data_IF_488380189563
#
_entry.id   IF_488380189563
#
_cell.length_a   1.000
_cell.length_b   1.000
_cell.length_c   1.000
_cell.angle_alpha   90.00
_cell.angle_beta   90.00
_cell.angle_gamma   90.00
#
_symmetry.space_group_name_H-M   'P 1'
#
loop_
_entity.id
_entity.type
_entity.pdbx_description
1 polymer ?
#
# COMPACT_ATOMS: atom_id res chain seq x y z
N UNK A 1 -18.42 14.63 16.41
CA UNK A 1 -16.95 15.67 16.88
C UNK A 1 -16.08 15.85 16.06
N UNK A 2 -16.19 14.94 15.04
CA UNK A 2 -15.20 15.26 13.54
C UNK A 2 -15.83 17.29 12.98
N UNK A 3 -17.01 17.42 13.46
CA UNK A 3 -17.34 18.48 12.67
C UNK A 3 -17.21 19.90 13.08
N UNK A 4 -17.02 19.94 14.83
CA UNK A 4 -16.91 21.31 16.05
C UNK A 4 -15.44 21.62 15.61
N UNK A 5 -14.47 20.75 15.70
CA UNK A 5 -12.74 21.33 15.89
C UNK A 5 -11.84 20.04 15.31
N UNK A 6 -11.54 20.25 14.09
CA UNK A 6 -10.65 19.08 13.40
C UNK A 6 -9.24 19.69 13.70
N UNK A 7 -9.31 20.76 14.18
CA UNK A 7 -7.71 20.93 14.53
C UNK A 7 -7.71 20.89 15.95
N UNK A 8 -8.54 20.65 16.92
CA UNK A 8 -8.16 20.22 18.21
C UNK A 8 -8.11 18.96 18.34
N UNK A 9 -8.44 17.95 17.71
CA UNK A 9 -8.24 16.13 17.74
C UNK A 9 -6.67 16.26 18.06
N UNK A 10 -5.62 17.05 16.66
CA UNK A 10 -4.69 16.89 16.72
C UNK A 10 -4.04 16.88 18.09
N UNK A 11 -4.21 17.82 18.42
CA UNK A 11 -3.51 18.42 19.84
C UNK A 11 -4.23 17.12 21.10
N UNK A 12 -5.55 16.82 21.06
CA UNK A 12 -6.07 16.29 22.40
C UNK A 12 -5.00 14.66 21.72
N UNK A 13 -4.79 14.07 20.73
CA UNK A 13 -4.08 12.85 20.10
C UNK A 13 -2.84 13.23 20.74
N UNK A 14 -1.80 14.39 20.73
CA UNK A 14 -0.95 14.34 21.44
C UNK A 14 -0.85 14.40 22.73
N UNK A 15 -1.41 14.80 23.18
CA UNK A 15 -1.32 14.98 24.75
C UNK A 15 -1.67 13.42 25.40
N UNK A 16 -2.46 12.48 24.67
CA UNK A 16 -2.56 11.17 25.19
C UNK A 16 -1.32 10.59 24.60
N UNK A 17 -0.83 10.90 23.67
CA UNK A 17 0.57 10.05 23.09
C UNK A 17 1.53 10.22 23.97
N UNK A 18 1.75 11.72 24.54
CA UNK A 18 2.89 12.02 25.06
C UNK A 18 2.46 11.46 26.90
N UNK A 19 1.38 11.36 27.01
CA UNK A 19 0.94 10.67 28.72
C UNK A 19 1.57 8.97 28.49
N UNK A 20 0.74 8.28 27.56
CA UNK A 20 1.32 6.98 27.34
C UNK A 20 2.92 6.42 27.01
N UNK A 21 3.55 7.46 26.33
CA UNK A 21 5.26 7.60 26.05
C UNK A 21 5.79 7.95 27.09
N UNK A 22 5.18 8.59 28.01
CA UNK A 22 5.71 9.12 29.97
C UNK A 22 5.89 7.51 30.19
N UNK A 23 4.41 6.55 30.29
CA UNK A 23 4.64 5.62 31.20
C UNK A 23 5.62 4.81 31.75
N UNK A 24 7.30 3.94 30.88
CA UNK A 24 8.21 3.63 31.31
C UNK A 24 8.98 4.43 32.35
N UNK A 25 8.69 6.19 32.49
CA UNK A 25 9.52 7.12 32.84
C UNK A 25 9.13 7.31 34.07
N UNK A 26 7.89 6.86 34.54
CA UNK A 26 7.46 7.20 35.64
C UNK A 26 7.31 6.53 36.47
N UNK A 27 8.15 6.81 37.92
CA UNK A 27 8.38 6.08 39.30
C UNK A 27 7.21 6.47 40.06
N UNK A 28 6.48 6.84 39.59
CA UNK A 28 5.30 7.78 40.74
C UNK A 28 4.75 6.12 41.46
N UNK A 29 4.24 5.70 42.42
CA UNK A 29 3.19 4.85 42.87
C UNK A 29 1.59 4.92 42.62
N UNK A 30 1.51 5.97 42.31
CA UNK A 30 -0.35 6.51 42.05
C UNK A 30 -0.51 5.79 40.37
N UNK A 31 -1.62 5.41 40.93
CA UNK A 31 -2.24 4.93 39.56
C UNK A 31 -2.10 5.62 38.21
N UNK A 32 -1.88 5.58 37.03
CA UNK A 32 -2.35 6.42 36.26
C UNK A 32 -3.31 6.38 35.47
N UNK A 33 -4.03 5.17 35.71
CA UNK A 33 -5.62 4.80 34.79
C UNK A 33 -5.67 4.91 33.07
N UNK A 34 -4.43 5.11 32.68
CA UNK A 34 -3.89 4.88 31.15
C UNK A 34 -4.89 3.53 30.57
N UNK A 35 -4.48 2.26 31.30
CA UNK A 35 -5.49 1.00 30.81
C UNK A 35 -6.49 1.34 30.91
N UNK A 36 -7.33 1.94 31.74
CA UNK A 36 -8.86 2.23 31.65
C UNK A 36 -9.35 3.44 30.50
N UNK A 37 -8.61 4.04 30.18
CA UNK A 37 -9.13 5.41 29.08
C UNK A 37 -8.64 5.41 28.17
N UNK A 38 -7.34 5.10 28.07
CA UNK A 38 -6.72 4.57 26.57
C UNK A 38 -7.58 3.78 25.01
N UNK A 39 -7.93 2.94 26.15
CA UNK A 39 -9.07 1.77 25.16
C UNK A 39 -10.33 2.93 24.92
N UNK A 40 -10.87 3.43 25.86
CA UNK A 40 -12.23 4.51 25.65
C UNK A 40 -12.13 5.82 24.56
N UNK A 41 -10.52 6.21 24.43
CA UNK A 41 -10.11 7.40 23.74
C UNK A 41 -9.89 6.72 21.80
N UNK A 42 -9.30 5.27 21.85
CA UNK A 42 -9.07 4.79 20.44
C UNK A 42 -10.46 4.31 20.35
N UNK A 43 -11.34 4.29 21.32
CA UNK A 43 -12.91 3.75 20.63
C UNK A 43 -13.27 4.46 19.87
N UNK A 44 -13.79 5.64 20.59
CA UNK A 44 -13.97 6.73 20.50
C UNK A 44 -13.63 7.68 18.98
N UNK A 45 -12.37 7.34 18.55
CA UNK A 45 -11.93 8.36 17.64
C UNK A 45 -12.28 7.22 16.34
N UNK A 46 -11.92 5.84 16.52
CA UNK A 46 -12.27 4.89 15.29
C UNK A 46 -13.78 5.15 15.16
N UNK A 47 -14.42 4.70 16.04
CA UNK A 47 -16.07 5.10 15.96
C UNK A 47 -16.51 6.17 15.13
N UNK A 48 -15.66 7.49 15.51
CA UNK A 48 -16.17 8.65 15.04
C UNK A 48 -15.89 8.89 13.39
N UNK A 49 -14.61 8.48 13.20
CA UNK A 49 -14.27 8.46 11.86
C UNK A 49 -14.89 7.34 10.97
N UNK A 50 -15.86 5.90 11.62
CA UNK A 50 -16.08 5.50 10.54
C UNK A 50 -17.74 5.63 10.37
N UNK A 51 -18.58 6.08 11.30
CA UNK A 51 -20.03 7.06 11.50
C UNK A 51 -19.47 8.11 10.54
N UNK A 52 -18.38 9.18 10.47
CA UNK A 52 -18.15 10.45 9.61
C UNK A 52 -18.22 10.06 7.94
N UNK A 53 -18.23 8.51 7.39
CA UNK A 53 -18.32 8.49 6.14
C UNK A 53 -19.54 8.29 5.89
N UNK A 54 -20.40 7.90 6.65
CA UNK A 54 -22.20 8.18 5.76
C UNK A 54 -22.35 9.73 5.61
N UNK A 55 -22.03 10.33 6.75
CA UNK A 55 -22.64 12.07 6.67
C UNK A 55 -21.75 12.58 5.37
N UNK A 56 -20.05 12.54 5.50
CA UNK A 56 -19.91 12.94 4.39
C UNK A 56 -20.14 12.13 3.07
N UNK A 57 -20.98 11.34 2.57
CA UNK A 57 -20.81 10.79 1.81
C UNK A 57 -22.05 11.31 1.11
N UNK A 58 -23.17 11.21 1.94
CA UNK A 58 -24.61 11.52 2.02
C UNK A 58 -24.72 13.03 1.96
N UNK A 59 -23.59 13.57 2.48
CA UNK A 59 -24.23 15.28 2.49
C UNK A 59 -23.12 15.51 1.36
N UNK A 60 -22.58 15.43 1.32
CA UNK A 60 -21.25 16.02 0.45
C UNK A 60 -20.02 17.31 0.81
N UNK A 61 -20.01 16.47 1.94
CA UNK A 61 -19.11 17.28 3.12
C UNK A 61 -17.62 16.77 2.90
N UNK A 62 -16.44 17.75 3.05
CA UNK A 62 -14.95 17.48 3.08
C UNK A 62 -14.93 16.48 3.54
N UNK A 63 -14.47 15.76 2.92
CA UNK A 63 -13.40 14.04 3.76
C UNK A 63 -12.59 13.90 3.76
N UNK A 64 -12.21 13.98 5.28
CA UNK A 64 -11.31 13.63 5.56
C UNK A 64 -9.70 12.85 5.40
N UNK A 65 -10.26 12.09 4.79
CA UNK A 65 -9.16 11.36 3.86
C UNK A 65 -8.75 12.11 2.38
N UNK A 66 -9.01 13.25 2.05
CA UNK A 66 -8.35 14.23 1.34
C UNK A 66 -7.21 14.66 1.60
N UNK A 67 -6.78 14.97 3.00
CA UNK A 67 -5.76 15.34 3.81
C UNK A 67 -4.83 14.11 4.62
N UNK A 68 -4.33 13.47 3.38
CA UNK A 68 -3.80 12.03 4.14
C UNK A 68 -2.67 12.48 5.00
N UNK A 69 -1.74 13.70 5.05
CA UNK A 69 -0.54 14.28 5.73
C UNK A 69 -1.24 13.96 7.14
N UNK A 70 -2.24 14.73 7.24
CA UNK A 70 -3.43 15.10 8.38
C UNK A 70 -3.53 13.88 9.16
N UNK A 71 -3.93 13.11 8.31
CA UNK A 71 -4.39 11.00 8.52
C UNK A 71 -3.29 10.92 9.28
N UNK A 72 -2.41 10.64 8.09
CA UNK A 72 -1.10 9.77 8.97
C UNK A 72 -0.49 10.44 10.66
N UNK A 73 -0.24 11.70 10.46
CA UNK A 73 -0.11 12.13 11.42
C UNK A 73 -1.30 11.90 12.95
N UNK A 74 -2.52 11.76 12.91
CA UNK A 74 -3.20 11.23 13.97
C UNK A 74 -3.11 9.80 13.68
N UNK A 75 -2.67 9.28 12.85
CA UNK A 75 -2.99 7.83 12.91
C UNK A 75 -1.53 7.42 13.89
N UNK A 76 -0.66 7.92 13.70
CA UNK A 76 0.47 7.72 14.18
C UNK A 76 0.85 8.07 15.69
N UNK A 77 -0.45 9.07 16.12
CA UNK A 77 -0.34 9.29 17.66
C UNK A 77 -1.66 8.38 18.07
N UNK A 78 -2.25 7.78 17.28
CA UNK A 78 -3.50 7.34 17.79
C UNK A 78 -2.70 5.16 18.16
N UNK A 79 -1.89 5.04 16.87
CA UNK A 79 -0.80 3.82 17.18
C UNK A 79 -0.10 3.56 18.52
N UNK A 80 0.22 4.95 18.72
CA UNK A 80 1.11 4.81 20.26
C UNK A 80 -0.45 4.58 21.85
N UNK A 81 -1.31 5.69 21.46
CA UNK A 81 -1.91 5.20 22.27
C UNK A 81 -3.09 3.54 22.55
N UNK A 82 -3.23 3.18 21.21
CA UNK A 82 -4.39 2.26 21.14
C UNK A 82 -2.91 1.00 21.64
N UNK A 83 -1.57 0.92 21.33
CA UNK A 83 -0.95 0.01 21.62
C UNK A 83 -0.82 -0.06 23.59
N UNK A 84 -0.49 1.15 24.20
CA UNK A 84 -1.16 0.84 25.74
C UNK A 84 -2.02 -0.28 26.11
N UNK A 85 -2.91 -0.63 25.38
CA UNK A 85 -4.18 -1.49 25.46
C UNK A 85 -4.16 -2.43 24.37
N UNK A 86 -3.38 -2.64 23.87
CA UNK A 86 -3.07 -3.33 22.01
C UNK A 86 -4.20 -4.68 22.03
N UNK A 87 -4.68 -5.44 23.15
CA UNK A 87 -5.53 -6.61 23.17
C UNK A 87 -6.72 -5.87 22.71
N UNK A 88 -7.76 -4.95 23.36
CA UNK A 88 -8.60 -4.28 23.27
C UNK A 88 -8.63 -3.27 22.02
N UNK A 89 -7.82 -2.73 21.51
CA UNK A 89 -7.84 -2.41 20.48
C UNK A 89 -8.10 -3.22 19.50
N UNK A 90 -7.03 -4.21 19.65
CA UNK A 90 -6.98 -5.23 18.47
C UNK A 90 -8.77 -6.00 18.36
N UNK A 91 -9.00 -6.33 19.26
CA UNK A 91 -10.98 -6.95 19.20
C UNK A 91 -11.68 -6.12 18.67
N UNK A 92 -11.30 -4.59 18.94
CA UNK A 92 -12.55 -3.40 18.54
C UNK A 92 -11.98 -3.61 16.64
N UNK A 93 -10.66 -3.62 16.47
CA UNK A 93 -10.34 -3.42 15.08
C UNK A 93 -11.30 -4.53 14.22
N UNK A 94 -10.75 -5.69 14.70
CA UNK A 94 -11.63 -7.05 14.57
C UNK A 94 -13.17 -6.94 14.41
N UNK A 95 -13.80 -6.40 15.03
CA UNK A 95 -15.34 -6.36 15.48
C UNK A 95 -15.34 -5.56 14.33
N UNK A 96 -14.98 -4.70 14.19
CA UNK A 96 -15.60 -3.43 12.96
C UNK A 96 -15.49 -4.05 11.26
N UNK A 97 -13.80 -4.04 11.37
CA UNK A 97 -13.63 -4.77 10.24
C UNK A 97 -14.24 -6.06 9.47
N UNK A 98 -14.96 -6.47 10.63
CA UNK A 98 -15.49 -7.99 10.26
C UNK A 98 -17.03 -7.44 9.34
N UNK A 99 -17.64 -6.61 10.60
CA UNK A 99 -18.55 -6.28 10.17
C UNK A 99 -19.03 -5.37 8.80
N UNK A 100 -17.67 -4.22 8.90
CA UNK A 100 -17.90 -3.13 7.40
C UNK A 100 -17.32 -4.14 6.35
N UNK A 101 -16.75 -5.63 6.11
CA UNK A 101 -16.47 -6.51 5.08
C UNK A 101 -17.47 -7.05 4.77
N UNK A 102 -18.05 -7.86 6.13
CA UNK A 102 -19.61 -8.61 5.21
C UNK A 102 -20.58 -7.52 4.66
N UNK A 103 -20.85 -6.32 5.46
CA UNK A 103 -22.04 -5.35 4.57
C UNK A 103 -21.07 -5.31 3.33
N UNK A 104 -20.27 -5.04 2.96
CA UNK A 104 -19.34 -4.63 1.57
C UNK A 104 -19.86 -5.83 0.31
N UNK A 105 -19.58 -7.30 1.39
CA UNK A 105 -19.66 -8.35 0.46
C UNK A 105 -21.06 -8.94 -0.18
N UNK A 106 -21.82 -8.08 1.18
CA UNK A 106 -23.54 -8.07 0.69
C UNK A 106 -24.33 -7.54 -0.39
N UNK A 107 -23.42 -6.22 0.00
CA UNK A 107 -23.77 -5.06 -1.19
C UNK A 107 -22.78 -5.17 -2.48
N UNK A 108 -22.19 -5.96 -2.58
CA UNK A 108 -21.28 -6.24 -3.47
C UNK A 108 -22.21 -7.70 -4.85
N UNK A 109 -22.79 -8.48 -3.62
CA UNK A 109 -23.59 -9.55 -4.54
C UNK A 109 -25.33 -9.45 -4.30
N UNK A 110 -25.76 -7.89 -4.44
CA UNK A 110 -26.75 -7.98 -4.35
C UNK A 110 -26.87 -6.82 -5.75
N UNK A 111 -27.79 -7.04 -6.45
CA UNK A 111 -28.37 -7.25 -8.23
C UNK A 111 -28.90 -5.81 -7.74
N UNK A 112 -29.41 -5.15 -6.58
CA UNK A 112 -30.01 -4.01 -6.32
C UNK A 112 -29.13 -2.76 -5.59
N UNK A 113 -27.80 -3.20 -5.37
CA UNK A 113 -27.16 -2.46 -4.10
C UNK A 113 -27.13 -1.10 -4.85
N UNK A 114 -27.80 0.01 -4.03
CA UNK A 114 -27.31 1.59 -3.95
C UNK A 114 -25.77 1.51 -3.71
N UNK A 115 -25.62 2.38 -5.21
CA UNK A 115 -24.33 3.26 -5.17
C UNK A 115 -23.40 3.55 -4.15
N UNK A 116 -24.38 4.41 -3.19
CA UNK A 116 -23.96 5.17 -1.85
C UNK A 116 -23.76 4.27 -0.98
N UNK A 117 -24.27 3.13 -0.62
CA UNK A 117 -24.40 2.37 0.52
C UNK A 117 -22.65 1.38 -0.36
N UNK A 118 -22.17 1.45 -1.07
CA UNK A 118 -21.23 0.64 -1.44
C UNK A 118 -20.12 1.90 -0.93
N UNK A 119 -19.83 3.05 -1.47
CA UNK A 119 -19.27 3.90 -1.43
C UNK A 119 -18.92 4.37 0.24
N UNK A 120 -19.71 3.97 0.59
CA UNK A 120 -19.99 4.26 2.19
C UNK A 120 -19.01 2.75 2.71
N UNK A 121 -19.26 1.67 2.66
CA UNK A 121 -18.53 0.36 3.06
C UNK A 121 -17.36 1.00 2.40
N UNK A 122 -16.76 1.35 1.61
CA UNK A 122 -15.29 1.49 1.06
C UNK A 122 -14.92 2.62 1.76
N UNK A 123 -15.50 3.63 2.02
CA UNK A 123 -14.56 4.26 2.96
C UNK A 123 -14.43 4.43 4.19
N UNK A 124 -15.43 3.22 4.91
CA UNK A 124 -15.13 2.66 6.46
C UNK A 124 -14.47 1.81 6.21
N UNK A 125 -13.81 0.93 5.29
CA UNK A 125 -12.93 -0.05 4.92
C UNK A 125 -11.96 0.75 4.53
N UNK A 126 -11.36 2.12 3.81
CA UNK A 126 -10.49 2.73 3.75
C UNK A 126 -9.57 2.84 4.99
N UNK A 127 -10.43 3.68 6.04
CA UNK A 127 -10.38 4.20 7.41
C UNK A 127 -10.09 2.90 7.99
N UNK A 128 -10.25 1.76 8.25
CA UNK A 128 -10.30 0.66 8.82
C UNK A 128 -8.52 0.26 8.27
N UNK A 129 -8.66 0.15 6.91
CA UNK A 129 -7.01 -0.25 6.44
C UNK A 129 -5.67 0.11 7.24
N UNK A 130 -6.09 2.25 6.70
CA UNK A 130 -5.38 3.17 7.66
C UNK A 130 -4.92 2.40 8.88
N UNK A 131 -5.60 2.63 9.70
CA UNK A 131 -5.94 2.37 11.19
C UNK A 131 -5.01 1.05 11.42
N UNK A 132 -5.38 -0.05 10.62
CA UNK A 132 -4.93 -1.31 10.89
C UNK A 132 -2.95 -1.08 10.85
N UNK A 133 -2.77 -0.26 9.22
CA UNK A 133 -1.48 -0.70 8.57
C UNK A 133 -0.57 0.30 10.08
N UNK A 134 -0.97 1.62 10.59
CA UNK A 134 -0.33 1.96 11.55
C UNK A 134 -0.74 2.15 12.75
N UNK A 135 -1.42 1.42 13.14
CA UNK A 135 -1.60 0.37 14.57
C UNK A 135 -0.60 -0.97 14.41
N UNK A 136 -0.09 -1.31 13.24
CA UNK A 136 0.86 -2.49 13.01
C UNK A 136 2.49 -1.92 12.91
N UNK A 137 2.16 -0.61 12.30
CA UNK A 137 3.77 -0.09 12.11
C UNK A 137 4.09 1.16 13.60
N UNK A 138 2.78 0.97 14.41
CA UNK A 138 3.31 1.84 15.35
C UNK A 138 4.42 1.09 16.63
N UNK A 139 4.40 -0.41 16.31
CA UNK A 139 5.08 -1.16 16.53
C UNK A 139 6.55 -0.76 17.52
N UNK A 140 7.28 -0.38 18.57
CA UNK A 140 8.29 0.10 19.13
C UNK A 140 9.36 -0.96 19.46
N UNK A 141 10.83 -1.06 18.77
CA UNK A 141 11.10 -2.25 18.45
C UNK A 141 11.76 -2.91 19.65
N UNK A 142 11.62 -2.61 21.00
CA UNK A 142 11.49 -3.23 22.17
C UNK A 142 10.30 -4.13 22.87
N UNK A 143 9.40 -3.71 22.55
CA UNK A 143 8.00 -4.06 22.62
C UNK A 143 7.87 -5.46 21.57
N UNK A 144 8.49 -5.95 21.49
CA UNK A 144 8.41 -7.29 20.20
C UNK A 144 7.72 -8.83 21.59
N UNK A 145 6.64 -8.70 21.81
CA UNK A 145 5.89 -9.83 22.45
C UNK A 145 5.06 -10.76 21.22
N UNK A 146 5.34 -12.21 21.40
CA UNK A 146 4.78 -12.86 20.61
C UNK A 146 3.02 -12.99 20.63
N UNK A 147 2.46 -12.40 21.70
CA UNK A 147 1.02 -12.19 21.89
C UNK A 147 0.40 -10.77 20.49
N UNK A 148 1.26 -10.08 20.61
CA UNK A 148 1.12 -8.85 19.61
C UNK A 148 1.29 -9.56 17.96
N UNK A 149 1.86 -9.98 18.22
CA UNK A 149 1.80 -10.74 16.79
C UNK A 149 1.26 -11.69 15.90
N UNK A 150 0.51 -12.50 16.96
CA UNK A 150 -0.65 -13.24 16.76
C UNK A 150 -1.62 -12.15 16.70
N UNK A 151 -2.00 -11.23 17.40
CA UNK A 151 -3.03 -10.25 17.21
C UNK A 151 -2.78 -9.37 15.51
N UNK A 152 -1.43 -9.15 15.63
CA UNK A 152 -0.85 -8.40 13.75
C UNK A 152 -1.38 -9.55 12.53
N UNK A 153 -1.21 -10.96 13.08
CA UNK A 153 -1.85 -12.06 12.29
C UNK A 153 -2.93 -11.64 12.09
N UNK A 154 -4.00 -11.90 12.55
CA UNK A 154 -5.23 -11.76 12.81
C UNK A 154 -5.44 -10.34 12.01
N UNK A 155 -5.27 -9.36 12.09
CA UNK A 155 -4.96 -8.02 11.04
C UNK A 155 -5.18 -8.10 9.58
N UNK A 156 -3.93 -8.27 9.76
CA UNK A 156 -2.87 -9.03 8.20
C UNK A 156 -4.06 -9.49 7.18
N UNK A 157 -4.56 -10.95 7.90
CA UNK A 157 -5.43 -11.64 7.58
C UNK A 157 -6.42 -10.94 6.86
N UNK A 158 -7.03 -10.25 7.91
CA UNK A 158 -8.26 -9.53 7.54
C UNK A 158 -7.98 -8.68 5.65
N UNK A 159 -7.24 -7.71 6.42
CA UNK A 159 -6.82 -6.40 5.22
C UNK A 159 -6.06 -7.64 3.70
N UNK A 160 -5.68 -8.52 3.60
CA UNK A 160 -5.34 -9.53 2.79
C UNK A 160 -6.65 -9.92 2.17
N UNK A 161 -7.62 -10.60 2.47
CA UNK A 161 -9.01 -11.16 2.40
C UNK A 161 -9.45 -9.90 1.75
N UNK A 162 -9.55 -8.74 2.43
CA UNK A 162 -10.43 -7.22 1.70
C UNK A 162 -9.59 -7.46 0.11
N UNK A 163 -8.10 -7.06 -0.05
CA UNK A 163 -7.49 -6.87 -1.12
C UNK A 163 -7.85 -8.29 -1.78
N UNK A 164 -8.02 -9.61 -1.63
CA UNK A 164 -8.47 -10.57 -3.22
C UNK A 164 -9.80 -10.15 -3.33
N UNK A 165 -10.55 -9.92 -2.56
CA UNK A 165 -12.08 -9.43 -2.65
C UNK A 165 -12.05 -8.02 -3.75
N UNK A 166 -11.10 -7.01 -3.88
CA UNK A 166 -11.43 -5.89 -4.11
C UNK A 166 -10.83 -5.86 -5.66
N UNK A 167 -9.67 -6.76 -5.82
CA UNK A 167 -8.78 -6.83 -6.70
C UNK A 167 -9.26 -7.49 -7.94
N UNK A 168 -10.17 -8.47 -7.21
CA UNK A 168 -10.65 -10.17 -8.05
C UNK A 168 -12.13 -8.79 -9.33
N UNK A 169 -12.08 -7.50 -8.32
CA UNK A 169 -13.42 -6.66 -9.08
C UNK A 169 -12.88 -5.04 -9.74
N UNK A 170 -11.26 -5.00 -9.98
CA UNK A 170 -10.65 -4.12 -10.46
C UNK A 170 -11.51 -3.34 -11.78
N UNK A 171 -11.66 -4.53 -12.62
CA UNK A 171 -12.23 -5.08 -13.92
C UNK A 171 -13.83 -4.07 -14.20
N UNK A 172 -14.51 -4.07 -12.67
CA UNK A 172 -16.10 -3.40 -12.90
C UNK A 172 -16.07 -1.91 -12.25
N UNK A 173 -14.67 -1.98 -11.59
CA UNK A 173 -14.66 -0.86 -10.74
C UNK A 173 -13.67 -0.58 -9.62
N UNK A 174 -12.70 0.54 -9.27
CA UNK A 174 -12.17 0.53 -8.12
C UNK A 174 -12.32 1.39 -7.49
N UNK A 175 -11.56 1.07 -5.91
CA UNK A 175 -11.74 2.72 -5.21
C UNK A 175 -10.44 3.26 -4.99
N UNK A 176 -10.31 4.50 -5.29
CA UNK A 176 -8.47 4.82 -5.80
C UNK A 176 -8.01 4.85 -3.84
N UNK A 177 -8.79 5.77 -3.44
CA UNK A 177 -8.75 5.74 -1.60
C UNK A 177 -8.61 4.51 -1.11
N UNK A 178 -9.10 3.41 -1.26
CA UNK A 178 -8.79 2.00 -0.78
C UNK A 178 -7.58 1.59 -0.84
N UNK A 179 -7.83 1.96 -2.13
CA UNK A 179 -6.14 1.25 -2.99
C UNK A 179 -4.80 1.90 -1.76
N UNK A 180 -5.23 3.08 -1.77
CA UNK A 180 -3.94 3.68 -1.56
C UNK A 180 -3.74 3.70 0.31
N UNK A 181 -4.81 2.99 0.97
CA UNK A 181 -4.68 2.43 2.15
C UNK A 181 -4.03 1.32 2.30
N UNK A 182 -4.25 0.66 1.20
CA UNK A 182 -3.78 -0.88 1.04
C UNK A 182 -1.94 -1.09 0.68
N UNK A 183 -1.84 0.30 -0.23
CA UNK A 183 -0.64 0.41 -0.23
C UNK A 183 0.78 0.80 1.10
N UNK A 184 -0.52 1.96 1.38
CA UNK A 184 0.04 2.35 3.13
C UNK A 184 0.27 1.23 3.73
N UNK A 185 -0.53 0.34 3.85
CA UNK A 185 -0.91 -1.01 5.37
C UNK A 185 0.25 -1.87 4.65
N UNK A 186 0.95 -2.10 3.25
CA UNK A 186 2.28 -2.30 2.98
C UNK A 186 3.26 -2.43 3.17
N UNK A 187 3.09 -0.69 3.14
CA UNK A 187 4.57 -0.24 4.00
C UNK A 187 4.63 -0.53 5.38
N UNK A 188 3.10 -0.46 6.20
CA UNK A 188 3.45 -0.18 7.61
C UNK A 188 3.97 -2.23 8.00
N UNK A 189 3.12 -3.12 6.99
CA UNK A 189 3.91 -4.20 7.17
C UNK A 189 4.97 -5.17 7.18
N UNK A 190 5.64 -4.33 5.87
CA UNK A 190 7.05 -5.00 5.11
C UNK A 190 8.25 -4.13 6.63
N UNK A 191 7.71 -2.98 6.92
CA UNK A 191 8.72 -2.35 7.72
C UNK A 191 8.59 -3.06 9.04
N UNK A 192 7.99 -4.06 9.75
CA UNK A 192 7.96 -4.72 10.86
C UNK A 192 8.00 -6.27 10.26
N UNK A 193 7.59 -6.74 9.58
CA UNK A 193 7.69 -8.24 9.24
C UNK A 193 8.15 -8.68 8.31
N UNK A 194 8.99 -7.74 6.94
CA UNK A 194 9.72 -8.34 5.64
C UNK A 194 11.03 -7.75 6.19
N UNK A 195 11.76 -8.51 6.25
CA UNK A 195 13.60 -7.95 6.46
C UNK A 195 13.98 -8.79 7.32
N UNK A 196 15.55 -8.86 7.29
CA UNK A 196 16.60 -9.56 8.11
C UNK A 196 16.37 -9.77 9.41
N UNK A 197 15.52 -8.21 10.09
CA UNK A 197 15.71 -8.42 11.39
C UNK A 197 14.26 -9.21 11.77
N UNK A 198 13.79 -9.78 11.42
CA UNK A 198 12.06 -10.52 11.45
C UNK A 198 12.08 -11.37 12.15
N UNK A 199 11.72 -11.89 13.11
CA UNK A 199 11.75 -13.29 13.83
C UNK A 199 10.65 -14.74 13.38
N UNK A 200 12.06 -15.34 12.13
CA UNK A 200 11.60 -16.36 11.52
C UNK A 200 10.15 -17.47 12.73
N UNK A 201 10.08 -17.12 13.98
CA UNK A 201 8.88 -18.25 14.33
C UNK A 201 8.08 -17.19 14.92
N UNK A 202 7.76 -15.83 14.21
CA UNK A 202 6.73 -14.71 15.04
C UNK A 202 5.16 -15.81 14.75
N UNK A 203 4.22 -15.65 15.47
CA UNK A 203 3.46 -16.15 15.48
C UNK A 203 2.28 -15.49 14.20
N UNK A 204 2.55 -13.91 13.89
CA UNK A 204 2.57 -13.77 12.76
C UNK A 204 2.20 -14.49 11.64
N UNK A 205 3.28 -15.37 10.93
CA UNK A 205 3.46 -16.31 10.05
C UNK A 205 2.72 -17.17 10.05
N UNK A 206 2.93 -18.04 11.31
CA UNK A 206 1.63 -18.84 12.32
C UNK A 206 0.22 -18.71 11.29
N UNK A 207 0.08 -17.29 11.88
CA UNK A 207 -1.39 -17.30 11.58
C UNK A 207 -1.81 -16.98 9.93
N UNK A 208 -0.63 -16.54 9.34
CA UNK A 208 -0.94 -16.37 7.71
C UNK A 208 -0.85 -17.39 7.18
N UNK A 209 -0.04 -18.49 7.54
CA UNK A 209 -0.32 -19.93 7.54
C UNK A 209 -1.29 -20.82 7.52
N UNK A 210 -2.02 -20.83 8.56
CA UNK A 210 -3.75 -21.10 9.35
C UNK A 210 -4.78 -20.96 8.37
N UNK A 211 -4.76 -18.97 8.04
CA UNK A 211 -5.72 -18.29 7.29
C UNK A 211 -5.21 -18.35 5.31
N UNK A 212 -4.74 -18.31 5.36
CA UNK A 212 -4.55 -17.52 3.73
C UNK A 212 -3.38 -18.94 3.00
N UNK A 213 -2.41 -19.77 3.75
CA UNK A 213 -1.47 -20.67 3.53
C UNK A 213 -0.01 -19.81 3.23
N UNK A 214 0.35 -18.98 4.21
CA UNK A 214 1.32 -17.99 3.84
C UNK A 214 2.01 -18.65 4.59
N UNK A 215 3.04 -19.46 4.02
CA UNK A 215 3.86 -20.51 4.71
C UNK A 215 5.26 -19.45 5.44
N UNK A 216 5.67 -19.05 4.53
CA UNK A 216 7.19 -18.12 4.40
C UNK A 216 6.84 -17.06 4.03
N UNK A 217 8.19 -16.64 4.13
CA UNK A 217 8.46 -14.86 3.79
C UNK A 217 8.62 -14.79 2.16
N UNK A 218 9.03 -15.86 1.75
CA UNK A 218 8.91 -16.01 0.01
C UNK A 218 7.46 -16.02 -0.69
N UNK A 219 6.50 -16.32 0.14
CA UNK A 219 4.91 -16.77 0.19
C UNK A 219 4.31 -15.16 0.37
N UNK A 220 5.07 -14.85 0.96
CA UNK A 220 4.31 -12.79 1.43
C UNK A 220 5.17 -11.96 0.57
N UNK A 221 6.48 -11.94 -0.02
CA UNK A 221 7.03 -11.14 -0.51
C UNK A 221 6.20 -11.43 -2.25
N UNK A 222 5.52 -12.58 -2.20
CA UNK A 222 5.12 -13.14 -3.93
C UNK A 222 3.50 -11.80 -3.86
N UNK A 223 2.97 -12.32 -2.31
CA UNK A 223 1.56 -11.10 -2.25
C UNK A 223 2.25 -9.74 -2.82
N UNK A 224 3.39 -8.89 -1.88
CA UNK A 224 4.07 -7.57 -2.15
C UNK A 224 4.18 -7.48 -4.19
N UNK A 225 4.38 -8.64 -4.41
CA UNK A 225 4.68 -8.25 -5.68
C UNK A 225 3.79 -8.68 -7.15
N UNK A 226 2.84 -9.12 -6.98
CA UNK A 226 1.56 -9.42 -7.30
C UNK A 226 0.84 -8.52 -7.34
N UNK A 227 0.75 -7.89 -5.70
CA UNK A 227 -0.10 -6.41 -5.71
C UNK A 227 0.53 -5.64 -6.66
N UNK A 228 1.77 -5.17 -6.76
CA UNK A 228 2.39 -4.26 -7.23
C UNK A 228 2.34 -4.34 -8.90
N UNK A 229 2.12 -5.75 -9.46
CA UNK A 229 2.08 -5.58 -10.85
C UNK A 229 0.81 -5.71 -10.95
N UNK A 230 -0.65 -6.40 -10.29
CA UNK A 230 -2.21 -5.52 -10.30
C UNK A 230 -2.32 -4.13 -10.28
N UNK A 231 -1.61 -3.16 -9.28
CA UNK A 231 -1.62 -1.95 -9.66
C UNK A 231 -1.33 -1.25 -10.59
N UNK A 232 0.30 -1.53 -10.80
CA UNK A 232 0.43 -1.16 -12.89
C UNK A 232 -0.11 -1.68 -13.77
N UNK A 233 -1.06 -2.73 -13.80
CA UNK A 233 -1.67 -2.97 -14.78
C UNK A 233 -2.81 -2.55 -14.85
N UNK A 234 -3.95 -2.33 -13.65
CA UNK A 234 -5.30 -1.80 -13.45
C UNK A 234 -5.71 -0.44 -13.29
N UNK A 235 -4.17 0.51 -12.50
CA UNK A 235 -4.48 1.26 -12.11
C UNK A 235 -3.49 2.50 -12.92
N UNK A 236 -3.47 2.28 -14.10
CA UNK A 236 -2.28 2.74 -14.98
C UNK A 236 -2.60 4.43 -15.55
N UNK A 237 -3.77 4.88 -15.03
CA UNK A 237 -4.39 6.42 -14.81
C UNK A 237 -4.47 7.39 -13.52
N UNK A 238 -4.16 6.49 -12.79
CA UNK A 238 -3.85 6.82 -11.51
C UNK A 238 -2.51 7.26 -11.21
N UNK A 239 -1.89 8.34 -11.22
CA UNK A 239 -0.46 9.01 -10.74
C UNK A 239 0.12 8.64 -9.23
N UNK A 240 -0.72 8.91 -8.96
CA UNK A 240 -0.35 8.65 -7.33
C UNK A 240 -0.34 7.34 -6.96
N UNK A 241 -1.55 6.29 -7.38
CA UNK A 241 -1.59 4.81 -7.11
C UNK A 241 0.07 4.30 -7.76
N UNK A 242 0.26 4.68 -9.04
CA UNK A 242 1.82 3.96 -9.74
C UNK A 242 3.03 4.68 -9.04
N UNK A 243 2.77 5.61 -8.43
CA UNK A 243 4.09 5.76 -7.92
C UNK A 243 4.06 5.85 -6.60
N UNK A 244 2.99 5.47 -6.05
CA UNK A 244 3.09 4.96 -4.49
C UNK A 244 3.32 3.47 -4.87
N UNK A 245 2.84 2.96 -5.79
CA UNK A 245 3.44 1.38 -5.99
C UNK A 245 4.47 1.32 -6.25
N UNK A 246 5.14 2.21 -7.29
CA UNK A 246 6.39 1.92 -7.29
C UNK A 246 7.49 2.52 -6.60
N UNK A 247 7.40 3.25 -5.45
CA UNK A 247 7.93 3.12 -4.25
C UNK A 247 7.69 2.25 -3.21
N UNK A 248 6.87 1.34 -3.32
CA UNK A 248 6.91 -0.17 -2.30
C UNK A 248 7.98 -1.07 -2.97
N UNK A 249 7.81 -0.93 -4.59
CA UNK A 249 8.74 -1.95 -5.15
C UNK A 249 10.01 -1.27 -5.37
N UNK A 250 10.20 -0.27 -5.07
CA UNK A 250 12.04 0.49 -4.67
C UNK A 250 11.93 -0.10 -3.21
N UNK A 251 11.30 0.14 -2.48
CA UNK A 251 11.95 -0.34 -1.08
C UNK A 251 11.92 -1.63 -0.76
N UNK A 252 11.24 -2.07 -1.73
CA UNK A 252 11.87 -4.00 -1.69
C UNK A 252 12.94 -4.32 -1.89
N UNK A 253 13.39 -3.65 -3.39
CA UNK A 253 14.85 -3.92 -4.30
C UNK A 253 15.93 -2.88 -3.72
N UNK A 254 15.55 -2.50 -2.73
CA UNK A 254 17.46 -1.52 -1.74
C UNK A 254 18.07 -2.59 -1.07
N UNK A 255 17.01 -3.93 -0.59
CA UNK A 255 17.90 -4.86 0.38
C UNK A 255 18.53 -5.84 -0.40
N UNK A 256 19.85 -6.04 0.01
CA UNK A 256 20.50 -7.42 -0.71
C UNK A 256 20.19 -8.65 -0.38
N UNK A 257 19.61 -8.37 1.21
CA UNK A 257 18.63 -10.10 0.95
C UNK A 257 17.12 -10.34 0.12
N UNK A 258 16.63 -9.24 0.66
CA UNK A 258 15.28 -9.90 0.08
C UNK A 258 15.50 -9.61 -1.83
N UNK A 259 16.42 -8.63 -2.50
CA UNK A 259 16.66 -8.91 -4.09
C UNK A 259 16.85 -10.28 -4.29
N UNK A 260 17.18 -11.02 -3.29
CA UNK A 260 17.91 -11.99 -3.98
C UNK A 260 16.85 -13.49 -3.53
N UNK A 261 16.00 -13.19 -2.67
CA UNK A 261 14.64 -14.02 -2.44
C UNK A 261 13.87 -13.22 -3.42
N UNK A 262 13.63 -12.19 -4.04
CA UNK A 262 12.68 -11.41 -5.34
C UNK A 262 12.96 -12.11 -6.36
N UNK A 263 14.32 -12.26 -6.86
CA UNK A 263 14.19 -12.60 -7.92
C UNK A 263 14.41 -13.89 -8.39
N UNK A 264 13.90 -14.95 -7.20
CA UNK A 264 13.38 -16.54 -7.49
C UNK A 264 11.71 -16.64 -7.97
N UNK A 265 11.35 -15.02 -7.35
CA UNK A 265 9.50 -15.17 -7.65
C UNK A 265 9.06 -15.19 -9.47
N UNK A 266 8.29 -16.11 -9.34
CA UNK A 266 7.57 -15.70 -10.75
C UNK A 266 7.09 -14.36 -11.09
N UNK A 267 6.51 -13.88 -10.31
CA UNK A 267 6.08 -12.03 -10.16
C UNK A 267 7.12 -11.33 -11.09
N UNK A 268 8.37 -11.63 -10.09
CA UNK A 268 9.28 -10.93 -10.63
C UNK A 268 9.69 -11.54 -12.14
N UNK A 269 10.38 -12.45 -12.47
CA UNK A 269 10.22 -12.74 -13.59
C UNK A 269 9.42 -12.25 -14.55
N UNK A 270 8.38 -12.57 -14.78
CA UNK A 270 6.76 -11.41 -15.44
C UNK A 270 7.80 -10.67 -15.52
N UNK A 271 7.56 -9.46 -14.16
CA UNK A 271 8.07 -8.54 -14.61
C UNK A 271 9.05 -8.07 -15.61
N UNK A 272 10.33 -8.85 -15.25
CA UNK A 272 11.90 -8.67 -16.14
C UNK A 272 11.32 -9.00 -17.77
N UNK A 273 10.42 -9.79 -17.81
CA UNK A 273 10.35 -9.99 -19.20
C UNK A 273 9.27 -9.42 -19.64
N UNK A 274 8.06 -8.55 -19.44
CA UNK A 274 6.76 -7.87 -19.57
C UNK A 274 6.86 -6.59 -19.08
N UNK A 275 8.17 -5.97 -19.41
CA UNK A 275 8.29 -4.15 -19.25
C UNK A 275 7.65 -3.48 -20.17
N UNK A 276 6.78 -3.83 -21.03
CA UNK A 276 5.70 -2.73 -21.84
C UNK A 276 5.00 -2.33 -21.83
N UNK A 277 4.63 -1.30 -22.69
CA UNK A 277 3.22 -0.25 -22.67
C UNK A 277 2.12 -2.04 -22.53
N UNK A 278 2.44 -2.76 -23.00
CA UNK A 278 1.64 -3.96 -23.63
C UNK A 278 1.19 -4.62 -21.99
N UNK A 279 1.44 -4.58 -21.25
CA UNK A 279 1.64 -5.45 -19.67
C UNK A 279 1.54 -4.29 -18.86
N UNK A 280 1.84 -2.96 -19.17
CA UNK A 280 2.26 -1.81 -17.72
C UNK A 280 1.59 -0.74 -18.57
N UNK A 281 0.40 0.21 -18.45
CA UNK A 281 -0.21 0.87 -19.49
C UNK A 281 0.38 2.35 -19.41
N UNK A 282 1.03 2.55 -17.86
CA UNK A 282 1.70 3.61 -17.37
C UNK A 282 3.22 3.92 -18.64
N UNK A 283 3.78 2.86 -18.96
CA UNK A 283 4.91 2.81 -19.81
C UNK A 283 4.41 3.80 -21.60
N UNK A 284 3.26 3.85 -21.67
CA UNK A 284 2.67 3.90 -23.05
C UNK A 284 3.13 5.57 -23.42
N UNK A 285 2.85 5.82 -24.46
CA UNK A 285 3.13 7.11 -25.03
C UNK A 285 1.71 7.84 -24.94
N UNK A 286 0.81 7.44 -24.92
CA UNK A 286 -0.42 8.17 -24.52
C UNK A 286 -0.35 9.09 -23.08
N UNK A 287 0.50 8.72 -22.42
CA UNK A 287 0.54 9.33 -20.80
C UNK A 287 0.87 10.52 -20.57
N UNK A 288 0.75 11.39 -19.78
CA UNK A 288 1.34 12.79 -19.95
C UNK A 288 2.72 12.82 -19.72
N UNK A 289 3.58 13.42 -19.87
CA UNK A 289 4.84 14.11 -19.96
C UNK A 289 5.35 14.29 -18.23
N UNK A 290 4.30 14.83 -17.72
CA UNK A 290 4.95 15.03 -15.91
C UNK A 290 4.71 13.67 -15.34
N UNK A 291 4.11 12.83 -15.98
CA UNK A 291 3.56 11.45 -15.34
C UNK A 291 5.05 10.28 -15.81
N UNK A 292 5.42 10.44 -16.66
CA UNK A 292 6.64 9.39 -17.16
C UNK A 292 7.86 9.84 -16.32
N UNK A 293 7.16 10.65 -15.28
CA UNK A 293 8.29 10.38 -13.80
C UNK A 293 8.46 9.29 -13.28
N UNK A 294 7.29 8.44 -13.41
CA UNK A 294 7.34 7.02 -12.73
C UNK A 294 8.03 5.93 -13.19
N UNK A 295 8.13 5.94 -14.59
CA UNK A 295 8.94 5.11 -15.91
C UNK A 295 10.52 5.02 -15.21
N UNK A 296 11.43 6.10 -14.29
CA UNK A 296 12.73 6.21 -13.81
C UNK A 296 12.58 5.37 -12.88
N UNK A 297 11.45 5.36 -12.13
CA UNK A 297 11.61 4.59 -10.67
C UNK A 297 11.17 2.97 -11.33
N UNK A 298 10.58 2.68 -12.04
CA UNK A 298 10.32 1.16 -12.37
C UNK A 298 11.52 0.65 -12.80
N UNK A 299 12.05 1.56 -13.88
CA UNK A 299 13.56 0.84 -14.66
C UNK A 299 14.51 0.73 -13.31
N UNK A 300 14.90 1.85 -12.26
CA UNK A 300 15.66 1.52 -11.51
C UNK A 300 15.35 0.64 -10.86
N UNK A 301 14.32 0.01 -10.17
CA UNK A 301 14.19 -1.17 -9.39
C UNK A 301 14.43 -2.60 -10.21
N UNK A 302 13.78 -2.19 -11.79
CA UNK A 302 14.01 -3.61 -12.82
C UNK A 302 15.58 -3.65 -12.68
N UNK A 303 16.57 -2.45 -12.89
CA UNK A 303 17.94 -2.56 -12.75
C UNK A 303 18.66 -3.38 -11.78
N UNK A 304 17.93 -3.42 -10.85
CA UNK A 304 18.64 -4.02 -9.30
C UNK A 304 18.32 -5.01 -9.69
N UNK A 305 17.09 -5.56 -9.46
CA UNK A 305 16.34 -6.68 -9.65
C UNK A 305 17.10 -8.05 -11.24
N UNK A 306 17.50 -7.25 -11.86
CA UNK A 306 18.54 -7.89 -12.97
C UNK A 306 19.81 -7.92 -12.81
N UNK A 307 20.10 -7.28 -12.13
CA UNK A 307 22.13 -6.83 -11.39
C UNK A 307 22.41 -8.09 -10.62
N UNK A 308 20.97 -8.89 -9.96
CA UNK A 308 21.25 -10.00 -9.08
C UNK A 308 21.78 -11.00 -9.88
N UNK A 309 21.38 -11.57 -10.84
CA UNK A 309 22.09 -12.59 -11.62
C UNK A 309 22.71 -12.76 -12.68
N UNK A 310 22.81 -10.86 -12.90
CA UNK A 310 23.72 -10.53 -14.66
C UNK A 310 24.85 -11.47 -14.70
N UNK A 311 25.62 -11.74 -13.78
CA UNK A 311 26.96 -12.09 -14.06
C UNK A 311 26.79 -13.73 -14.48
N UNK A 312 25.74 -14.35 -14.22
CA UNK A 312 25.43 -15.89 -14.65
C UNK A 312 24.89 -16.45 -15.77
N UNK A 313 24.03 -15.36 -16.46
CA UNK A 313 23.29 -15.49 -17.73
C UNK A 313 22.74 -13.89 -18.50
N UNK A 314 24.29 -13.75 -19.32
CA UNK A 314 23.89 -13.15 -20.59
C UNK A 314 22.97 -12.67 -21.69
N UNK A 315 22.64 -14.37 -21.87
CA UNK A 315 21.20 -14.02 -22.71
C UNK A 315 20.04 -13.34 -22.08
N UNK A 316 19.96 -13.49 -20.56
CA UNK A 316 18.93 -12.79 -19.61
C UNK A 316 19.35 -10.85 -19.78
N UNK A 317 20.27 -10.67 -20.41
CA UNK A 317 20.02 -9.25 -20.12
C UNK A 317 20.36 -8.72 -21.38
N UNK A 318 20.66 -9.46 -22.42
CA UNK A 318 20.59 -9.35 -23.98
C UNK A 318 18.99 -8.92 -24.00
N UNK A 319 17.91 -10.09 -23.36
CA UNK A 319 16.23 -10.69 -23.65
C UNK A 319 15.64 -9.48 -22.79
N UNK A 320 16.16 -8.99 -21.84
CA UNK A 320 15.68 -7.40 -21.13
C UNK A 320 15.51 -6.18 -21.63
N UNK A 321 17.16 -5.97 -22.55
CA UNK A 321 17.00 -5.01 -23.28
C UNK A 321 16.19 -5.04 -24.67
N UNK A 322 16.63 -6.20 -24.76
CA UNK A 322 14.98 -6.29 -26.23
C UNK A 322 14.17 -5.19 -26.97
N UNK A 323 13.28 -4.99 -25.55
CA UNK A 323 12.26 -3.95 -26.31
C UNK A 323 12.56 -2.40 -26.21
N UNK A 324 13.61 -2.22 -25.10
CA UNK A 324 14.49 -1.37 -25.29
C UNK A 324 15.04 -0.34 -26.65
N UNK A 325 15.85 -1.41 -27.31
CA UNK A 325 16.22 -1.82 -28.61
C UNK A 325 14.79 -1.63 -29.39
N UNK A 326 13.92 -2.08 -29.63
CA UNK A 326 12.73 -1.65 -30.65
C UNK A 326 12.51 -0.32 -30.35
N UNK A 327 12.43 0.61 -28.90
CA UNK A 327 12.21 1.38 -29.10
C UNK A 327 13.15 2.41 -30.07
N UNK A 328 13.71 2.05 -29.53
CA UNK A 328 15.21 2.97 -30.29
C UNK A 328 14.81 2.70 -31.71
N UNK A 329 14.78 1.57 -32.41
CA UNK A 329 15.10 1.41 -33.73
C UNK A 329 13.26 2.45 -34.24
N UNK A 330 12.26 2.16 -33.56
CA UNK A 330 10.74 2.69 -33.62
C UNK A 330 10.86 4.29 -33.70
N UNK A 331 11.90 4.80 -32.93
CA UNK A 331 11.79 6.60 -32.66
C UNK A 331 12.79 6.70 -34.00
N UNK A 332 13.85 5.84 -34.42
CA UNK A 332 14.30 6.04 -35.95
C UNK A 332 13.99 6.23 -36.94
N UNK A 333 13.12 5.49 -37.06
CA UNK A 333 12.00 5.17 -38.33
C UNK A 333 11.37 6.09 -38.04
N UNK A 334 10.63 6.84 -37.01
CA UNK A 334 9.71 7.93 -36.89
C UNK A 334 10.20 8.77 -37.13
N UNK A 335 11.73 9.39 -37.05
CA UNK A 335 12.90 10.60 -37.44
C UNK A 335 12.92 11.04 -39.10
N UNK A 336 13.39 9.24 -39.37
CA UNK A 336 13.55 8.93 -40.63
C UNK A 336 12.40 9.98 -41.42
N UNK A 337 11.29 9.70 -41.46
CA UNK A 337 10.00 9.34 -42.35
C UNK A 337 9.23 11.21 -42.08
N UNK A 338 10.04 11.74 -41.20
CA UNK A 338 9.47 13.63 -40.81
C UNK A 338 9.30 13.93 -41.67
N UNK A 339 8.85 13.68 -43.23
CA UNK A 339 8.49 14.55 -44.09
C UNK A 339 6.97 15.42 -44.00
N UNK A 340 6.02 14.92 -43.01
CA UNK A 340 4.79 15.40 -42.70
C UNK A 340 5.32 16.10 -40.71
N UNK A 341 5.19 17.85 -41.06
CA UNK A 341 6.02 18.25 -40.17
C UNK A 341 5.02 18.59 -38.23
N UNK A 342 3.60 17.96 -38.52
CA UNK A 342 3.09 18.40 -37.00
C UNK A 342 2.27 17.42 -36.43
N UNK A 343 2.21 16.18 -36.60
CA UNK A 343 0.95 14.97 -36.01
C UNK A 343 2.57 13.81 -35.82
N UNK A 344 4.16 13.59 -36.52
CA UNK A 344 4.90 13.15 -36.18
C UNK A 344 5.57 13.68 -35.38
N UNK A 345 5.56 14.73 -34.59
CA UNK A 345 6.73 14.93 -34.19
C UNK A 345 6.48 15.24 -32.62
N UNK A 346 5.10 15.12 -31.85
CA UNK A 346 4.30 15.02 -30.59
C UNK A 346 4.56 13.53 -30.26
N UNK A 347 4.22 12.48 -30.94
CA UNK A 347 4.37 11.31 -30.71
C UNK A 347 6.02 10.73 -30.90
N UNK A 348 6.75 11.20 -31.51
CA UNK A 348 8.04 11.06 -31.82
C UNK A 348 8.73 11.57 -30.56
N UNK A 349 8.67 13.07 -30.03
CA UNK A 349 8.93 13.55 -28.43
C UNK A 349 8.52 12.91 -27.73
N UNK A 350 7.05 12.58 -27.43
CA UNK A 350 6.87 11.40 -26.24
C UNK A 350 6.99 9.83 -26.52
N UNK A 351 7.67 9.64 -27.26
CA UNK A 351 8.53 8.08 -27.61
C UNK A 351 9.76 8.35 -26.48
N UNK A 352 10.62 9.63 -27.64
CA UNK A 352 11.79 10.14 -26.69
C UNK A 352 11.82 10.09 -25.39
N UNK A 353 11.44 11.38 -25.11
CA UNK A 353 10.51 10.94 -23.53
C UNK A 353 10.47 9.79 -22.81
N UNK A 354 9.94 8.83 -23.09
CA UNK A 354 9.65 7.95 -22.68
C UNK A 354 10.89 7.05 -22.41
N UNK A 355 11.82 6.62 -23.77
CA UNK A 355 12.76 6.15 -23.45
C UNK A 355 14.17 6.61 -23.10
N UNK A 356 14.26 7.66 -22.83
CA UNK A 356 15.16 8.59 -21.91
C UNK A 356 14.52 8.43 -20.47
N UNK A 357 13.74 8.37 -20.00
CA UNK A 357 13.28 8.23 -19.04
C UNK A 357 13.47 6.60 -18.17
N UNK A 358 13.30 5.00 -19.06
CA UNK A 358 13.41 4.23 -18.97
C UNK A 358 15.09 3.86 -19.03
N UNK A 359 16.20 4.27 -19.91
CA UNK A 359 17.62 4.47 -19.69
C UNK A 359 17.80 5.15 -18.83
N UNK A 360 17.43 6.29 -18.05
CA UNK A 360 17.80 7.16 -17.10
C UNK A 360 17.47 6.32 -16.16
N UNK A 361 16.74 5.34 -15.76
CA UNK A 361 16.30 4.61 -14.54
C UNK A 361 17.26 3.46 -14.47
N UNK A 362 17.34 2.57 -15.29
CA UNK A 362 18.50 2.13 -15.98
C UNK A 362 20.51 2.42 -15.24
#
# INVERSE_FOLDING_TARGET
MWQFAPNSVHYLLSLWQRMVASVPYVKATEPHLLETYTPEVTSTYITSRLESVAVVVREGLEDPLDDLGMVQQQLEQLSVIGRCEYQKTCALLVQLFDQSATLYQELLSSSNAHQIDVTIQQGRLTWLVYIIGSAIGGRVSFNSNDEHDAMDGELVCRVLQLMNLTDSRLTQGGCEKLELAMLSFFEQFRKIYVGDQVQKNSKVYRRLSEVLGLNDEAMVLSVFVRKIITNLKYWGRSEHIICKTLQLLSDLTVGYSCVRKLVKLEEVQFMLNNHTSEHFPFLGNGVAVSEMRCRSMFYTSLGRLLMVDLGEDEDRFTSFMLPLTNAFESIGAMLANAGTPVFASEEAKKALIGLARDLRGL
#
